data_IF_004849557907
#
_entry.id   IF_004849557907
#
_cell.length_a   1.000
_cell.length_b   1.000
_cell.length_c   1.000
_cell.angle_alpha   90.00
_cell.angle_beta   90.00
_cell.angle_gamma   90.00
#
_symmetry.space_group_name_H-M   'P 1'
#
loop_
_entity.id
_entity.type
_entity.pdbx_description
1 polymer ?
#
# COMPACT_ATOMS: atom_id res chain seq x y z
N UNK A 1 32.86 -10.72 -76.99
CA UNK A 1 32.42 -11.44 -78.16
C UNK A 1 30.66 -11.66 -77.21
N UNK A 2 29.64 -11.05 -78.15
CA UNK A 2 28.83 -12.11 -79.16
C UNK A 2 28.22 -12.92 -78.50
N UNK A 3 26.74 -12.91 -78.36
CA UNK A 3 25.52 -12.55 -78.79
C UNK A 3 24.21 -13.34 -78.28
N UNK A 4 22.81 -12.92 -78.31
CA UNK A 4 21.82 -12.34 -79.19
C UNK A 4 20.68 -12.79 -78.45
N UNK A 5 19.56 -11.55 -78.16
CA UNK A 5 18.89 -11.42 -78.85
C UNK A 5 17.35 -12.54 -78.93
N UNK A 6 16.66 -12.44 -79.13
CA UNK A 6 14.83 -12.10 -79.57
C UNK A 6 14.56 -13.32 -79.03
N UNK A 7 12.96 -13.61 -78.87
CA UNK A 7 11.92 -13.04 -79.45
C UNK A 7 10.50 -13.12 -78.07
N UNK A 8 9.75 -11.87 -78.32
CA UNK A 8 8.42 -11.35 -78.78
C UNK A 8 7.63 -12.89 -78.75
N UNK A 9 6.50 -12.96 -78.26
CA UNK A 9 5.37 -13.34 -78.53
C UNK A 9 4.01 -13.08 -77.61
N UNK A 10 3.76 -12.51 -78.61
CA UNK A 10 2.05 -11.61 -77.80
C UNK A 10 1.39 -12.83 -77.78
N UNK A 11 0.68 -13.32 -77.09
CA UNK A 11 -0.83 -13.95 -77.24
C UNK A 11 -1.90 -13.27 -76.37
N UNK A 12 -2.67 -11.94 -76.89
CA UNK A 12 -3.99 -11.78 -76.44
C UNK A 12 -5.14 -12.86 -76.35
N UNK A 13 -5.64 -13.64 -75.47
CA UNK A 13 -6.72 -14.28 -75.43
C UNK A 13 -7.85 -13.57 -74.48
N UNK A 14 -8.50 -12.63 -74.96
CA UNK A 14 -10.30 -12.60 -74.65
C UNK A 14 -10.87 -13.64 -74.23
N UNK A 15 -11.17 -14.05 -72.93
CA UNK A 15 -12.45 -14.70 -72.66
C UNK A 15 -12.72 -13.95 -71.58
N UNK A 16 -14.25 -13.35 -72.56
CA UNK A 16 -14.91 -12.78 -72.04
C UNK A 16 -16.25 -13.77 -71.11
N UNK A 17 -16.22 -14.18 -69.94
CA UNK A 17 -17.38 -15.50 -69.21
C UNK A 17 -17.71 -14.79 -67.88
N UNK A 18 -19.02 -14.50 -67.93
CA UNK A 18 -19.95 -14.54 -66.74
C UNK A 18 -19.10 -13.82 -65.36
N UNK A 19 -19.89 -12.20 -65.55
CA UNK A 19 -20.26 -11.94 -63.98
C UNK A 19 -21.31 -12.55 -63.34
N UNK A 20 -21.34 -13.92 -62.85
CA UNK A 20 -22.07 -13.98 -61.61
C UNK A 20 -21.66 -13.00 -60.20
N UNK A 21 -22.66 -12.34 -60.25
CA UNK A 21 -22.50 -11.47 -58.27
C UNK A 21 -22.43 -12.77 -57.09
N UNK A 22 -20.95 -12.93 -56.58
CA UNK A 22 -21.00 -13.46 -55.36
C UNK A 22 -21.03 -11.87 -54.79
N UNK A 23 -22.41 -11.46 -54.08
CA UNK A 23 -22.19 -10.60 -53.08
C UNK A 23 -21.08 -11.07 -51.78
N UNK A 24 -20.35 -10.96 -51.73
CA UNK A 24 -19.31 -11.33 -50.64
C UNK A 24 -19.63 -9.94 -49.45
N UNK A 25 -20.58 -10.57 -48.45
CA UNK A 25 -21.51 -9.25 -47.34
C UNK A 25 -19.95 -9.61 -46.86
N UNK A 26 -18.70 -8.74 -47.28
CA UNK A 26 -17.98 -8.38 -45.91
C UNK A 26 -18.54 -7.61 -44.88
N UNK A 27 -19.28 -8.62 -43.97
CA UNK A 27 -19.40 -8.13 -42.62
C UNK A 27 -18.32 -7.65 -42.04
N UNK A 28 -18.05 -6.33 -41.52
CA UNK A 28 -17.42 -5.50 -40.99
C UNK A 28 -17.78 -6.16 -39.52
N UNK A 29 -16.45 -6.52 -39.15
CA UNK A 29 -17.03 -6.81 -37.87
C UNK A 29 -16.54 -5.41 -36.96
N UNK A 30 -17.71 -4.44 -36.60
CA UNK A 30 -17.27 -3.48 -35.75
C UNK A 30 -17.08 -4.68 -34.90
N UNK A 31 -14.83 -3.71 -34.20
CA UNK A 31 -14.55 -4.31 -33.05
C UNK A 31 -15.42 -3.75 -32.10
N UNK A 32 -16.20 -4.64 -31.88
CA UNK A 32 -16.86 -4.76 -30.15
C UNK A 32 -15.60 -3.92 -29.49
N UNK A 33 -15.26 -2.55 -29.45
CA UNK A 33 -14.34 -1.87 -28.27
C UNK A 33 -15.06 -2.80 -26.67
N UNK A 34 -13.75 -3.69 -26.64
CA UNK A 34 -14.24 -4.64 -25.17
C UNK A 34 -13.76 -3.40 -24.38
N UNK A 35 -15.18 -2.82 -23.63
CA UNK A 35 -14.70 -1.75 -22.67
C UNK A 35 -14.45 -2.87 -21.53
N UNK A 36 -13.10 -2.43 -21.00
CA UNK A 36 -12.60 -3.22 -19.78
C UNK A 36 -13.56 -2.22 -18.89
N UNK A 37 -13.75 -3.61 -17.87
CA UNK A 37 -14.89 -2.99 -16.71
C UNK A 37 -13.99 -1.95 -15.70
N UNK A 38 -14.78 -0.55 -15.70
CA UNK A 38 -14.07 0.43 -15.20
C UNK A 38 -14.10 0.28 -13.68
N UNK A 39 -12.60 -0.05 -12.88
CA UNK A 39 -12.01 -0.27 -11.87
C UNK A 39 -12.86 0.69 -11.42
N UNK A 40 -13.59 1.03 -9.76
CA UNK A 40 -14.21 1.72 -8.80
C UNK A 40 -12.80 2.69 -8.13
N UNK A 41 -12.82 3.63 -8.32
CA UNK A 41 -12.03 4.54 -7.30
C UNK A 41 -10.47 4.54 -8.18
N UNK A 42 -9.88 4.06 -9.46
CA UNK A 42 -8.83 3.74 -9.64
C UNK A 42 -7.98 4.84 -9.42
N UNK A 43 -8.83 5.92 -10.30
CA UNK A 43 -8.23 7.36 -10.68
C UNK A 43 -7.84 8.12 -9.44
N UNK A 44 -8.80 7.78 -8.48
CA UNK A 44 -8.62 8.57 -7.14
C UNK A 44 -7.47 7.88 -6.35
N UNK A 45 -7.19 6.94 -6.00
CA UNK A 45 -6.22 6.19 -5.75
C UNK A 45 -4.90 6.44 -6.23
N UNK A 46 -5.26 6.57 -7.80
CA UNK A 46 -3.93 6.84 -8.65
C UNK A 46 -3.08 8.04 -8.17
N UNK A 47 -4.18 9.61 -7.67
CA UNK A 47 -4.02 10.17 -7.50
C UNK A 47 -3.37 10.64 -5.94
N UNK A 48 -3.11 9.61 -5.17
CA UNK A 48 -3.36 9.50 -3.63
C UNK A 48 -1.33 9.09 -3.13
N UNK A 49 -1.42 9.61 -2.31
CA UNK A 49 -0.02 9.44 -1.49
C UNK A 49 0.43 7.42 -1.50
N UNK A 50 -0.57 6.53 -1.56
CA UNK A 50 -0.92 5.67 -1.40
C UNK A 50 -0.28 4.93 -2.47
N UNK A 51 -0.45 5.40 -3.84
CA UNK A 51 -0.36 4.96 -5.23
C UNK A 51 1.64 5.89 -5.97
N UNK A 52 1.76 6.96 -5.27
CA UNK A 52 3.43 7.43 -5.40
C UNK A 52 3.80 6.77 -5.32
N UNK A 53 4.57 6.28 -6.54
CA UNK A 53 5.89 5.25 -6.17
C UNK A 53 7.00 6.25 -6.13
N UNK A 54 6.61 7.86 -6.52
CA UNK A 54 8.26 8.72 -6.03
C UNK A 54 8.38 8.93 -4.67
N UNK A 55 7.05 8.56 -3.56
CA UNK A 55 7.65 9.02 -2.69
C UNK A 55 8.70 8.42 -1.61
N UNK A 56 9.09 9.14 -0.64
CA UNK A 56 10.30 8.63 0.01
C UNK A 56 10.16 7.47 0.72
N UNK A 57 8.84 7.08 1.11
CA UNK A 57 8.15 6.09 1.77
C UNK A 57 8.43 4.39 0.76
N UNK A 58 8.53 4.63 -0.10
CA UNK A 58 8.35 3.63 -1.47
C UNK A 58 10.11 3.78 -2.06
N UNK A 59 10.66 4.58 -2.06
CA UNK A 59 11.96 4.77 -2.64
C UNK A 59 13.22 4.96 -1.50
N UNK A 60 13.16 4.96 -0.26
CA UNK A 60 13.97 4.96 0.58
C UNK A 60 15.04 3.80 0.73
N UNK A 61 14.98 2.51 0.09
CA UNK A 61 16.46 1.74 -0.09
C UNK A 61 16.57 1.50 -1.62
N UNK A 62 16.33 2.20 -2.43
CA UNK A 62 16.85 2.22 -3.97
C UNK A 62 18.22 2.43 -4.18
N UNK A 63 18.83 3.03 -3.11
CA UNK A 63 20.04 3.40 -3.47
C UNK A 63 21.25 2.23 -2.42
N UNK A 64 20.26 1.28 -1.82
CA UNK A 64 21.30 0.02 -0.92
C UNK A 64 21.26 -1.07 -1.85
N UNK A 65 22.45 -1.73 -1.20
CA UNK A 65 22.88 -3.31 -2.42
C UNK A 65 23.00 -4.34 -1.28
N UNK A 66 22.18 -5.45 -1.83
CA UNK A 66 20.42 -5.72 -2.47
C UNK A 66 19.70 -4.04 -2.15
N UNK A 67 19.28 -3.82 -3.42
CA UNK A 67 18.07 -2.57 -3.17
C UNK A 67 16.74 -3.70 -2.23
N UNK A 68 16.17 -3.90 -1.53
CA UNK A 68 15.50 -4.42 -0.89
C UNK A 68 14.59 -3.43 0.22
N UNK A 69 13.55 -3.93 0.75
CA UNK A 69 13.31 -3.08 1.88
C UNK A 69 13.00 -4.50 2.82
N UNK A 70 14.12 -4.02 4.11
CA UNK A 70 13.95 -4.75 5.06
C UNK A 70 12.41 -5.44 5.83
N UNK A 71 12.97 -6.79 6.41
CA UNK A 71 11.60 -7.58 7.14
C UNK A 71 10.74 -6.55 7.88
N UNK A 72 11.57 -6.01 8.74
CA UNK A 72 11.02 -5.15 9.41
C UNK A 72 10.52 -3.95 9.26
N UNK A 73 10.90 -3.31 7.79
CA UNK A 73 9.74 -2.25 7.05
C UNK A 73 8.79 -2.73 6.05
N UNK A 74 8.87 -3.32 5.95
CA UNK A 74 8.31 -4.23 4.28
C UNK A 74 6.94 -4.41 4.66
N UNK A 75 6.34 -4.55 5.90
CA UNK A 75 4.83 -4.81 5.97
C UNK A 75 4.15 -2.91 5.86
N UNK A 76 4.78 -2.37 6.26
CA UNK A 76 4.20 -0.92 5.85
C UNK A 76 4.77 -0.44 4.91
N UNK A 77 5.75 -0.68 4.08
CA UNK A 77 6.70 -0.33 3.02
C UNK A 77 6.25 -0.55 1.43
N UNK A 78 5.30 -1.61 1.72
CA UNK A 78 5.10 -2.41 0.55
C UNK A 78 4.07 -3.37 0.45
N UNK A 79 3.21 -3.12 -0.85
CA UNK A 79 1.94 -4.51 -0.27
C UNK A 79 2.43 -6.07 -0.63
N UNK A 80 2.80 -6.79 -0.70
CA UNK A 80 4.19 -7.15 -0.52
C UNK A 80 4.31 -7.98 0.07
N UNK A 81 4.66 -7.00 1.07
CA UNK A 81 5.40 -7.40 2.65
C UNK A 81 3.92 -7.51 3.80
N UNK A 82 3.05 -6.31 3.21
CA UNK A 82 1.96 -6.05 3.69
C UNK A 82 1.26 -7.96 3.85
N UNK A 83 1.04 -7.83 2.64
CA UNK A 83 0.33 -9.16 2.29
C UNK A 83 1.37 -10.42 2.57
N UNK A 84 2.21 -10.45 3.34
CA UNK A 84 3.23 -11.89 3.74
C UNK A 84 2.81 -11.66 5.51
N UNK A 85 2.62 -10.17 5.87
CA UNK A 85 2.43 -10.16 7.22
C UNK A 85 1.38 -10.50 7.90
N UNK A 86 0.57 -10.58 6.96
CA UNK A 86 -1.19 -11.02 7.05
C UNK A 86 -1.06 -12.56 6.44
N UNK A 87 -0.28 -13.22 6.11
CA UNK A 87 -0.30 -15.03 5.63
C UNK A 87 -0.84 -15.39 4.14
N UNK A 88 -1.00 -13.77 3.35
CA UNK A 88 -2.07 -14.11 2.17
C UNK A 88 -1.77 -14.93 1.08
N UNK A 89 -0.21 -14.62 1.01
CA UNK A 89 0.55 -15.84 0.19
C UNK A 89 0.72 -17.68 0.78
N UNK A 90 0.14 -17.83 2.05
CA UNK A 90 0.17 -19.10 2.86
C UNK A 90 1.43 -19.01 3.95
N UNK A 91 2.48 -17.82 3.74
CA UNK A 91 3.01 -17.42 4.68
C UNK A 91 2.64 -17.62 6.64
N UNK A 92 3.57 -17.48 7.33
CA UNK A 92 3.01 -17.23 8.72
C UNK A 92 2.77 -15.75 9.28
N UNK A 93 1.52 -16.08 9.56
CA UNK A 93 1.08 -14.44 10.12
C UNK A 93 1.26 -13.78 10.94
N UNK A 94 1.71 -12.68 11.14
CA UNK A 94 1.78 -11.52 11.82
C UNK A 94 3.81 -11.63 11.80
N UNK A 95 4.15 -12.14 10.64
CA UNK A 95 5.99 -11.92 10.47
C UNK A 95 6.04 -11.61 9.16
N UNK A 96 6.60 -10.85 8.63
CA UNK A 96 7.20 -10.66 7.43
C UNK A 96 8.59 -11.97 7.15
N UNK A 97 8.60 -12.72 6.66
CA UNK A 97 9.02 -13.62 6.19
C UNK A 97 10.67 -13.56 5.62
N UNK A 98 11.07 -12.85 4.22
CA UNK A 98 12.25 -12.02 3.93
C UNK A 98 12.08 -10.45 3.88
N UNK A 99 13.11 -10.05 3.55
CA UNK A 99 13.25 -8.66 2.72
C UNK A 99 12.25 -8.65 1.19
N UNK A 100 11.94 -7.75 0.84
CA UNK A 100 11.08 -7.36 -0.68
C UNK A 100 11.64 -6.87 -1.04
N UNK A 101 12.23 -6.96 -2.55
CA UNK A 101 12.91 -6.49 -3.48
C UNK A 101 12.25 -4.60 -3.94
N UNK A 102 12.70 -3.89 -4.22
CA UNK A 102 12.55 -2.44 -4.27
C UNK A 102 11.38 -3.04 -5.45
N UNK A 103 10.57 -2.81 -5.47
CA UNK A 103 9.56 -2.36 -7.25
C UNK A 103 8.50 -1.22 -6.65
N UNK A 104 8.87 -0.31 -7.94
CA UNK A 104 8.43 0.89 -8.18
C UNK A 104 6.74 0.94 -8.40
N UNK A 105 5.84 -0.39 -8.85
CA UNK A 105 4.69 -0.94 -8.53
C UNK A 105 4.10 -1.42 -7.03
N UNK A 106 5.35 -1.91 -6.10
CA UNK A 106 4.62 -2.12 -4.80
C UNK A 106 4.54 -0.97 -3.85
N UNK A 107 3.79 -0.40 -4.56
CA UNK A 107 3.32 0.68 -3.13
C UNK A 107 1.60 0.13 -2.63
N UNK A 108 1.12 0.99 -1.91
CA UNK A 108 0.01 0.21 -1.47
C UNK A 108 -0.97 -0.05 -2.52
N UNK A 109 -1.35 -0.94 -3.03
CA UNK A 109 -2.20 -1.63 -4.00
C UNK A 109 -3.56 -1.81 -3.50
N UNK A 110 -4.75 -1.56 -4.06
CA UNK A 110 -5.92 -2.26 -4.38
C UNK A 110 -5.86 -3.44 -3.41
N UNK A 111 -5.12 -4.51 -3.53
CA UNK A 111 -5.07 -5.80 -2.95
C UNK A 111 -4.61 -5.91 -1.78
N UNK A 112 -3.71 -4.72 -0.99
CA UNK A 112 -3.40 -4.71 0.34
C UNK A 112 -4.52 -4.26 1.62
N UNK A 113 -5.49 -3.68 0.64
CA UNK A 113 -6.62 -3.34 1.74
C UNK A 113 -7.90 -4.16 1.37
N UNK A 114 -8.04 -5.01 0.25
CA UNK A 114 -9.09 -5.88 -0.28
C UNK A 114 -8.34 -7.25 -0.28
N UNK A 115 -8.93 -7.73 0.45
CA UNK A 115 -8.75 -9.51 0.38
C UNK A 115 -8.67 -9.94 1.70
N UNK A 116 -8.99 -11.24 1.65
CA UNK A 116 -9.96 -12.02 2.44
C UNK A 116 -9.34 -11.67 3.93
N UNK A 117 -7.92 -11.92 3.59
CA UNK A 117 -7.70 -11.52 5.56
C UNK A 117 -7.56 -10.37 6.19
N UNK A 118 -7.44 -8.86 5.27
CA UNK A 118 -7.77 -7.82 5.86
C UNK A 118 -8.99 -7.23 5.71
N UNK A 119 -9.99 -7.76 4.52
CA UNK A 119 -11.13 -7.17 4.45
C UNK A 119 -11.88 -7.60 6.04
N UNK A 120 -12.04 -8.46 6.59
CA UNK A 120 -12.73 -8.69 7.92
C UNK A 120 -11.74 -8.12 9.44
N UNK A 121 -10.57 -7.96 9.25
CA UNK A 121 -9.50 -7.37 10.54
C UNK A 121 -10.41 -6.30 11.24
N UNK A 122 -10.52 -7.17 12.45
CA UNK A 122 -11.04 -5.99 13.72
C UNK A 122 -10.11 -5.63 14.16
N UNK A 123 -9.07 -5.98 14.60
CA UNK A 123 -7.93 -6.08 15.83
C UNK A 123 -6.80 -5.79 15.21
N UNK A 124 -5.35 -5.19 15.97
CA UNK A 124 -4.23 -4.79 15.50
C UNK A 124 -3.34 -4.72 16.94
N UNK A 125 -2.36 -5.20 16.66
CA UNK A 125 -1.49 -5.76 18.30
C UNK A 125 -0.46 -4.23 17.54
N UNK A 126 -0.31 -3.02 18.45
CA UNK A 126 0.14 -1.70 18.45
C UNK A 126 1.63 -2.08 18.99
N UNK A 127 3.10 -1.20 18.50
CA UNK A 127 4.06 -1.25 18.78
C UNK A 127 4.60 -1.81 20.42
N UNK A 128 3.46 -1.34 20.87
CA UNK A 128 3.87 -1.45 22.26
C UNK A 128 3.51 -3.16 23.40
N UNK A 129 2.90 -3.60 22.25
CA UNK A 129 2.69 -5.18 22.43
C UNK A 129 1.00 -5.21 22.98
N UNK A 130 0.43 -4.29 23.14
CA UNK A 130 -0.83 -4.29 23.21
C UNK A 130 -2.19 -4.64 22.03
N UNK A 131 -2.89 -5.36 22.27
CA UNK A 131 -3.92 -5.55 20.93
C UNK A 131 -5.12 -4.78 21.11
N UNK A 132 -5.60 -3.91 20.21
CA UNK A 132 -6.64 -2.86 20.27
C UNK A 132 -7.75 -4.10 19.35
N UNK A 133 -8.87 -4.11 20.04
CA UNK A 133 -10.02 -4.80 18.71
C UNK A 133 -11.32 -3.96 19.00
N UNK A 134 -12.20 -4.60 17.90
CA UNK A 134 -13.68 -3.66 17.81
C UNK A 134 -13.24 -2.48 16.91
N UNK A 135 -12.28 -2.46 16.25
CA UNK A 135 -11.51 -1.65 15.22
C UNK A 135 -12.46 -1.22 13.93
N UNK A 136 -12.95 -2.61 13.56
CA UNK A 136 -13.74 -2.72 12.27
C UNK A 136 -12.62 -2.20 10.71
N UNK A 137 -13.14 -1.30 9.95
CA UNK A 137 -12.29 -0.77 9.00
C UNK A 137 -11.20 -0.42 8.93
N UNK A 138 -11.16 0.03 10.07
CA UNK A 138 -10.23 1.30 10.59
C UNK A 138 -8.33 0.20 10.86
N UNK A 139 -9.26 -0.82 11.39
CA UNK A 139 -7.78 -1.69 11.44
C UNK A 139 -6.74 -1.98 10.39
N UNK A 140 -6.78 -2.05 9.00
CA UNK A 140 -6.05 -1.90 8.20
C UNK A 140 -5.29 -0.74 7.96
N UNK A 141 -6.08 0.30 8.59
CA UNK A 141 -5.05 1.99 8.23
C UNK A 141 -4.30 1.49 9.42
N UNK A 142 -4.80 1.26 10.18
CA UNK A 142 -3.71 1.09 11.99
C UNK A 142 -2.56 0.19 11.59
N UNK A 143 -2.93 -0.32 10.86
CA UNK A 143 -1.04 -1.56 10.76
C UNK A 143 -0.25 -1.07 10.01
N UNK A 144 -0.52 -0.03 9.17
CA UNK A 144 0.83 1.04 8.74
C UNK A 144 0.84 2.24 9.79
N UNK A 145 -0.01 2.75 10.14
CA UNK A 145 -0.49 4.14 10.65
C UNK A 145 -0.36 3.51 12.46
N UNK A 146 0.09 2.62 12.74
CA UNK A 146 0.39 2.69 14.42
C UNK A 146 1.49 3.22 14.78
N UNK A 147 3.02 3.32 14.09
CA UNK A 147 4.34 3.63 14.59
C UNK A 147 4.74 2.48 14.14
N UNK A 148 6.24 2.68 14.38
CA UNK A 148 7.35 1.21 14.91
C UNK A 148 7.94 1.34 16.23
N UNK A 149 8.14 2.28 17.27
CA UNK A 149 8.27 2.23 18.67
C UNK A 149 7.22 2.97 19.67
N UNK A 150 7.50 2.75 20.62
CA UNK A 150 6.48 2.56 22.02
C UNK A 150 6.89 2.88 23.21
N UNK A 151 6.32 3.36 24.22
CA UNK A 151 7.33 3.79 25.67
C UNK A 151 7.81 2.67 26.16
N UNK A 152 7.22 1.40 25.83
CA UNK A 152 8.45 -0.36 25.81
C UNK A 152 9.95 -0.44 24.88
N UNK A 153 9.56 0.69 24.43
CA UNK A 153 11.10 0.60 23.67
C UNK A 153 11.78 1.27 24.01
N UNK A 154 11.51 2.67 25.14
CA UNK A 154 12.14 3.24 26.03
C UNK A 154 12.92 2.72 26.97
N UNK A 155 12.15 2.30 27.47
CA UNK A 155 12.17 1.30 29.25
C UNK A 155 12.90 0.03 28.91
N UNK A 156 13.24 -0.46 27.12
CA UNK A 156 14.24 -1.49 26.89
C UNK A 156 15.35 -0.80 26.79
N UNK A 157 15.53 0.32 25.93
CA UNK A 157 16.85 0.94 26.14
C UNK A 157 17.66 1.45 27.31
N UNK A 158 16.81 1.56 28.14
CA UNK A 158 16.83 2.34 29.48
C UNK A 158 17.40 1.00 30.45
N UNK A 159 17.25 -0.19 30.09
CA UNK A 159 17.14 -1.35 30.60
C UNK A 159 18.47 -2.02 29.81
N UNK A 160 19.02 -1.95 29.03
CA UNK A 160 20.08 -2.27 28.60
C UNK A 160 21.30 -1.67 28.79
N UNK A 161 21.40 -0.07 28.82
CA UNK A 161 22.30 0.48 29.09
C UNK A 161 22.60 0.30 30.97
N UNK A 162 21.61 -0.43 31.67
CA UNK A 162 21.83 -0.66 32.97
C UNK A 162 22.43 0.56 33.86
N UNK A 163 21.37 1.91 33.69
CA UNK A 163 21.70 3.11 34.12
C UNK A 163 21.41 3.15 36.05
N UNK A 164 22.23 3.44 36.89
CA UNK A 164 22.23 3.33 38.05
C UNK A 164 20.90 4.17 38.52
N UNK A 165 19.84 4.63 37.81
CA UNK A 165 18.32 5.43 38.06
C UNK A 165 17.86 6.24 36.91
N UNK A 166 16.91 6.18 36.52
CA UNK A 166 16.10 6.66 35.45
C UNK A 166 16.69 8.33 35.58
N UNK A 167 17.02 8.79 36.30
CA UNK A 167 17.42 10.43 36.31
C UNK A 167 18.88 10.29 35.63
N UNK A 168 19.83 8.93 35.31
CA UNK A 168 21.10 9.39 34.88
C UNK A 168 21.33 9.56 33.75
N UNK A 169 22.26 10.48 33.46
CA UNK A 169 22.19 11.24 31.89
C UNK A 169 22.89 10.34 31.05
N UNK A 170 22.80 9.72 29.94
CA UNK A 170 23.43 8.75 29.02
C UNK A 170 23.68 9.45 28.16
N UNK A 171 24.84 9.58 27.53
CA UNK A 171 24.78 10.10 25.72
C UNK A 171 24.60 8.98 24.97
N UNK A 172 24.46 7.44 25.48
CA UNK A 172 24.51 6.07 25.10
C UNK A 172 22.97 6.47 24.39
N UNK A 173 21.67 6.82 25.35
CA UNK A 173 20.77 6.48 24.81
C UNK A 173 20.02 7.49 24.00
N UNK A 174 20.05 6.55 22.40
CA UNK A 174 19.58 7.25 21.54
C UNK A 174 18.13 7.59 21.25
N UNK A 175 17.60 8.40 20.85
CA UNK A 175 16.53 9.24 20.21
C UNK A 175 15.63 7.50 20.03
N UNK A 176 14.40 7.56 20.09
CA UNK A 176 13.62 6.53 19.94
C UNK A 176 12.38 7.16 19.50
N UNK A 177 12.30 7.02 18.13
CA UNK A 177 10.99 7.54 16.73
C UNK A 177 10.20 7.05 16.90
N UNK A 178 8.61 7.04 17.52
CA UNK A 178 7.87 6.73 17.06
C UNK A 178 7.19 6.39 15.63
N UNK A 179 7.66 7.36 14.77
CA UNK A 179 8.20 7.27 13.26
C UNK A 179 6.69 8.58 13.07
N UNK A 180 6.90 8.31 11.23
CA UNK A 180 5.77 9.28 10.72
C UNK A 180 4.11 8.85 10.81
N UNK A 181 3.57 9.97 10.42
CA UNK A 181 2.03 9.16 10.28
C UNK A 181 1.47 8.49 11.56
N UNK A 182 2.00 7.97 13.05
CA UNK A 182 2.03 7.20 13.50
C UNK A 182 0.05 6.91 14.14
N UNK A 183 -0.76 7.83 13.50
CA UNK A 183 -2.25 8.42 13.61
C UNK A 183 -2.76 7.85 14.60
N UNK A 184 -2.50 6.13 14.58
CA UNK A 184 -2.90 5.42 15.39
C UNK A 184 -2.98 5.41 16.95
N UNK A 185 -1.54 5.34 17.44
CA UNK A 185 -0.94 5.88 18.37
C UNK A 185 -1.80 6.34 18.86
N UNK A 186 -1.83 7.90 18.20
CA UNK A 186 -2.18 9.15 18.63
C UNK A 186 -4.02 9.18 19.16
N UNK A 187 -5.07 8.49 18.08
CA UNK A 187 -5.71 8.53 18.52
C UNK A 187 -6.04 7.74 19.59
N UNK A 188 -5.38 6.70 20.09
CA UNK A 188 -5.70 5.70 20.76
C UNK A 188 -4.94 5.79 21.98
N UNK A 189 -4.10 6.55 22.26
CA UNK A 189 -3.59 7.56 23.70
C UNK A 189 -3.39 6.21 24.26
N UNK A 190 -3.13 6.84 25.90
CA UNK A 190 -2.55 5.55 26.75
C UNK A 190 -3.40 4.09 26.51
N UNK A 191 -4.32 3.82 25.60
CA UNK A 191 -4.95 2.64 25.60
C UNK A 191 -3.92 1.81 24.43
N UNK A 192 -3.34 2.50 23.72
CA UNK A 192 -2.16 1.95 22.56
C UNK A 192 -0.35 2.06 23.13
N UNK A 193 -0.52 2.55 24.43
CA UNK A 193 0.65 3.16 25.14
C UNK A 193 2.07 3.55 23.80
N UNK A 194 1.78 4.17 22.88
CA UNK A 194 2.39 4.78 22.28
C UNK A 194 3.63 5.26 22.68
N UNK A 195 3.23 6.38 23.04
CA UNK A 195 4.04 7.59 23.90
C UNK A 195 4.59 6.92 24.91
N UNK A 196 5.47 7.41 25.72
CA UNK A 196 6.27 7.56 27.00
C UNK A 196 5.08 7.87 27.90
N UNK A 197 4.89 7.47 29.15
CA UNK A 197 4.12 7.67 30.07
C UNK A 197 4.96 7.69 31.35
N UNK A 198 5.31 9.25 31.99
CA UNK A 198 5.69 8.81 33.36
C UNK A 198 5.06 8.16 34.58
N UNK A 199 5.62 7.39 35.43
CA UNK A 199 4.98 7.20 36.77
C UNK A 199 3.92 8.42 37.28
N UNK A 200 3.39 8.45 38.20
CA UNK A 200 2.75 9.59 38.78
C UNK A 200 1.98 10.37 38.04
N UNK A 201 2.01 10.31 36.52
CA UNK A 201 1.10 10.95 35.87
C UNK A 201 -0.36 10.27 34.94
N UNK A 202 -1.27 11.28 34.73
CA UNK A 202 -2.53 10.45 34.49
C UNK A 202 -2.49 11.17 32.65
N UNK A 203 -2.85 10.11 32.06
CA UNK A 203 -2.86 9.91 30.14
C UNK A 203 -4.12 9.71 30.11
N UNK A 204 -4.36 10.05 28.93
CA UNK A 204 -6.09 10.23 28.42
C UNK A 204 -5.93 8.81 27.30
N UNK A 205 -7.12 8.55 27.16
CA UNK A 205 -7.54 6.65 26.93
C UNK A 205 -7.33 7.45 25.17
N UNK A 206 -8.26 7.02 24.63
CA UNK A 206 -8.95 7.10 23.27
C UNK A 206 -9.07 8.94 23.00
N UNK A 207 -9.05 9.50 22.06
CA UNK A 207 -9.10 10.64 21.89
C UNK A 207 -10.34 10.88 20.74
N UNK A 208 -11.78 10.41 21.07
CA UNK A 208 -12.74 10.53 20.49
C UNK A 208 -12.79 12.03 19.75
N UNK A 209 -12.90 12.00 18.17
CA UNK A 209 -12.99 13.63 17.67
C UNK A 209 -14.50 14.14 18.51
N UNK A 210 -15.20 14.12 17.68
CA UNK A 210 -16.92 14.11 17.62
C UNK A 210 -17.68 13.22 17.54
N UNK A 211 -18.94 13.71 18.03
CA UNK A 211 -19.92 12.24 18.03
C UNK A 211 -20.15 11.95 16.23
N UNK A 212 -20.54 10.96 16.21
CA UNK A 212 -20.66 10.34 14.42
C UNK A 212 -19.09 10.41 13.74
N UNK A 213 -18.17 11.04 13.97
CA UNK A 213 -16.83 11.21 13.85
C UNK A 213 -15.62 10.25 14.57
N UNK A 214 -15.75 8.95 14.71
CA UNK A 214 -14.96 7.83 15.27
C UNK A 214 -13.51 7.35 14.84
N UNK A 215 -13.86 6.70 13.33
CA UNK A 215 -12.76 6.38 12.37
C UNK A 215 -12.31 6.83 11.49
N UNK A 216 -11.29 6.44 10.94
CA UNK A 216 -10.42 7.01 9.86
C UNK A 216 -11.06 7.45 8.65
N UNK A 217 -11.82 6.00 8.21
CA UNK A 217 -12.73 6.39 7.46
C UNK A 217 -14.37 7.57 7.68
N UNK A 218 -14.19 8.90 8.60
CA UNK A 218 -15.12 9.30 9.13
C UNK A 218 -14.86 10.24 8.18
N UNK A 219 -13.64 10.86 8.68
CA UNK A 219 -12.66 11.92 7.89
C UNK A 219 -11.91 12.01 6.95
N UNK A 220 -11.22 10.83 6.55
CA UNK A 220 -10.67 10.35 5.32
C UNK A 220 -11.57 9.64 4.56
N UNK A 221 -11.25 10.24 3.05
CA UNK A 221 -11.15 9.18 1.82
C UNK A 221 -10.52 7.87 1.44
N UNK A 222 -10.72 6.69 1.74
CA UNK A 222 -9.82 5.77 2.01
C UNK A 222 -8.74 5.37 0.57
N UNK A 223 -9.89 6.12 -0.80
CA UNK A 223 -9.10 6.50 -1.83
C UNK A 223 -8.44 7.25 -2.60
N UNK A 224 -8.70 8.32 -1.98
CA UNK A 224 -8.03 9.80 -2.27
C UNK A 224 -7.09 10.41 -0.86
N UNK A 225 -7.29 9.93 0.25
CA UNK A 225 -6.72 9.77 1.10
C UNK A 225 -6.62 11.81 1.70
N UNK A 226 -8.08 12.34 0.99
CA UNK A 226 -8.10 13.66 1.10
C UNK A 226 -8.92 13.62 2.43
N UNK A 227 -8.84 14.55 3.22
CA UNK A 227 -9.93 15.17 3.97
C UNK A 227 -11.39 15.32 3.84
N UNK A 228 -12.39 15.29 4.55
CA UNK A 228 -13.84 15.26 3.91
C UNK A 228 -14.35 16.80 4.98
N UNK A 229 -13.48 18.07 4.44
CA UNK A 229 -13.14 19.00 5.16
C UNK A 229 -15.16 19.66 5.43
N UNK A 230 -15.84 19.05 4.52
CA UNK A 230 -16.84 19.99 3.93
C UNK A 230 -18.23 19.28 4.93
N UNK A 231 -17.79 17.80 5.51
CA UNK A 231 -18.25 17.36 7.09
C UNK A 231 -17.97 17.60 8.15
N UNK A 232 -17.76 18.81 7.97
CA UNK A 232 -17.00 19.49 9.40
C UNK A 232 -17.94 20.63 9.79
N UNK A 233 -18.53 20.89 8.54
CA UNK A 233 -19.04 22.55 8.65
C UNK A 233 -20.73 22.43 8.58
N UNK A 234 -21.06 21.22 8.79
CA UNK A 234 -22.74 20.89 9.14
C UNK A 234 -23.11 20.25 10.25
#
# INVERSE_FOLDING_TARGET
>A
MRRKLLFAGLVVALVCVGVLGIGANVALAQDAEETQPEIPFLLDWMGSGHADSEAEAFRHWDEDDPAEVPENCAKCHSSSGYLDFHGVDGSEVGVVNSSVPVDPADVVQCVTCHNDATMHKDSVIMPSGLELTGLGAEARCMECHQGREAGVSVDAAIDELALESVDTVSEELGFKNIHYYAAAATKYGTLAKGGYEYDFDTYDGNFAHVEGFNTCNDCHSPHTLELDIESCTT
#
